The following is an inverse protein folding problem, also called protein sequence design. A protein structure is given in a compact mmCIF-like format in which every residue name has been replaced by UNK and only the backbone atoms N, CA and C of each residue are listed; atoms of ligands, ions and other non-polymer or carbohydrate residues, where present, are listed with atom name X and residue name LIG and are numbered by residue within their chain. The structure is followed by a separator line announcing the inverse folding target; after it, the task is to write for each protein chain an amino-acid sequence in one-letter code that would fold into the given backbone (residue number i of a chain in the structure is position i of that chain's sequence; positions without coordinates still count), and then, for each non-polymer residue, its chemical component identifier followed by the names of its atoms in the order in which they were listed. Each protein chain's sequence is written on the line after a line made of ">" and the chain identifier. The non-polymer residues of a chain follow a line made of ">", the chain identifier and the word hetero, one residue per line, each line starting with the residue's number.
data_IF_548376515171
#
_entry.id   IF_548376515171
#
_cell.length_a   1.000
_cell.length_b   1.000
_cell.length_c   1.000
_cell.angle_alpha   90.00
_cell.angle_beta   90.00
_cell.angle_gamma   90.00
#
_symmetry.space_group_name_H-M   'P 1'
#
loop_
_entity.id
_entity.type
_entity.pdbx_description
1 polymer ?
#
# COMPACT_ATOMS: atom_id res chain seq x y z
N UNK A 1 39.94 17.76 -24.72
CA UNK A 1 38.84 17.39 -23.97
C UNK A 1 37.57 17.97 -24.04
N UNK A 2 36.73 16.65 -24.10
CA UNK A 2 34.98 17.23 -24.22
C UNK A 2 35.14 18.06 -22.91
N UNK A 3 33.63 19.09 -23.53
CA UNK A 3 33.44 20.10 -22.82
C UNK A 3 32.73 20.11 -21.82
N UNK A 4 32.76 20.34 -20.64
CA UNK A 4 31.38 19.45 -19.78
C UNK A 4 29.81 20.31 -19.95
N UNK A 5 28.92 19.70 -19.71
CA UNK A 5 27.33 20.18 -19.74
C UNK A 5 27.43 21.18 -18.75
N UNK A 6 26.93 22.33 -19.26
CA UNK A 6 26.34 23.27 -18.57
C UNK A 6 25.80 23.15 -17.37
N UNK A 7 25.37 23.59 -16.35
CA UNK A 7 24.35 23.74 -14.97
C UNK A 7 23.19 23.17 -15.70
N UNK A 8 22.32 24.01 -16.30
CA UNK A 8 20.99 23.60 -17.20
C UNK A 8 20.84 22.57 -17.55
N UNK A 9 21.73 21.43 -18.96
CA UNK A 9 22.02 20.88 -19.05
C UNK A 9 22.11 19.80 -18.28
N UNK A 10 22.72 19.97 -17.19
CA UNK A 10 23.02 18.75 -16.53
C UNK A 10 21.71 18.56 -15.84
N UNK A 11 21.15 19.52 -15.24
CA UNK A 11 19.35 19.60 -14.61
C UNK A 11 18.74 18.68 -15.35
N UNK A 12 18.72 19.07 -16.55
CA UNK A 12 17.51 18.41 -17.65
C UNK A 12 17.81 16.47 -17.68
N UNK A 13 19.28 16.61 -18.01
CA UNK A 13 19.88 15.01 -18.37
C UNK A 13 19.58 14.28 -16.45
N UNK A 14 20.18 15.08 -15.44
CA UNK A 14 19.74 14.02 -14.30
C UNK A 14 18.12 13.82 -14.02
N UNK A 15 17.23 14.41 -14.47
CA UNK A 15 16.14 14.67 -14.81
C UNK A 15 14.91 12.93 -14.88
N UNK A 16 15.90 12.99 -15.96
CA UNK A 16 15.62 11.90 -17.36
C UNK A 16 16.59 10.57 -16.67
N UNK A 17 17.27 10.84 -16.26
CA UNK A 17 18.03 9.84 -15.81
C UNK A 17 17.28 8.73 -15.08
N UNK A 18 17.78 7.19 -15.62
CA UNK A 18 17.38 5.99 -13.97
C UNK A 18 17.73 6.33 -12.94
N UNK A 19 17.24 6.28 -11.77
CA UNK A 19 16.74 6.56 -10.39
C UNK A 19 18.26 5.82 -9.68
N UNK A 20 18.36 4.83 -10.33
CA UNK A 20 19.21 4.10 -9.86
C UNK A 20 21.25 4.47 -9.83
N UNK A 21 21.28 4.70 -11.42
CA UNK A 21 22.61 5.34 -11.77
C UNK A 21 22.20 6.99 -11.33
N UNK A 22 21.11 7.32 -11.43
CA UNK A 22 21.53 8.54 -10.46
C UNK A 22 21.81 8.76 -9.49
N UNK A 23 21.45 8.00 -8.48
CA UNK A 23 21.84 7.68 -6.82
C UNK A 23 23.44 7.30 -6.74
N UNK A 24 24.23 6.25 -8.21
CA UNK A 24 25.22 6.24 -8.02
C UNK A 24 26.04 7.22 -8.65
N UNK A 25 25.84 7.88 -9.50
CA UNK A 25 26.30 9.17 -10.25
C UNK A 25 26.61 10.22 -9.03
N UNK A 26 25.49 10.53 -8.18
CA UNK A 26 25.18 11.45 -7.43
C UNK A 26 26.21 10.79 -5.78
N UNK A 27 26.89 9.80 -5.32
CA UNK A 27 27.31 9.42 -4.51
C UNK A 27 28.92 9.62 -4.99
N UNK A 28 29.28 9.70 -6.06
CA UNK A 28 30.79 10.02 -6.84
C UNK A 28 30.94 11.28 -7.09
N UNK A 29 30.19 12.19 -7.43
CA UNK A 29 30.29 13.65 -7.86
C UNK A 29 29.74 14.84 -6.69
N UNK A 30 30.80 15.41 -5.90
CA UNK A 30 30.35 16.53 -5.16
C UNK A 30 29.22 17.30 -5.78
N UNK A 31 29.91 17.78 -6.77
CA UNK A 31 29.23 18.83 -7.41
C UNK A 31 27.95 18.54 -8.14
N UNK A 32 27.39 17.59 -8.44
CA UNK A 32 25.88 17.25 -8.60
C UNK A 32 24.84 16.82 -7.39
N UNK A 33 25.74 16.53 -6.15
CA UNK A 33 25.27 16.05 -4.72
C UNK A 33 24.74 17.84 -4.00
N UNK A 34 25.19 18.33 -4.63
CA UNK A 34 24.87 19.95 -3.94
C UNK A 34 23.80 20.49 -4.48
N UNK A 35 22.89 19.52 -5.80
CA UNK A 35 21.73 20.06 -6.45
C UNK A 35 21.12 18.90 -6.60
N UNK A 36 21.43 17.49 -6.43
CA UNK A 36 20.88 16.65 -7.11
C UNK A 36 18.75 16.40 -6.84
N UNK A 37 18.85 16.89 -5.04
CA UNK A 37 17.80 16.76 -4.75
C UNK A 37 16.55 17.86 -5.23
N UNK A 38 17.25 19.28 -5.63
CA UNK A 38 16.27 20.04 -6.64
C UNK A 38 15.81 19.42 -8.03
N UNK A 39 16.05 18.28 -8.16
CA UNK A 39 15.75 17.71 -9.62
C UNK A 39 14.79 17.06 -8.97
N UNK A 40 13.28 16.89 -9.68
CA UNK A 40 12.59 16.04 -9.54
C UNK A 40 13.12 14.33 -9.51
N UNK A 41 12.34 13.69 -8.92
CA UNK A 41 12.52 12.19 -8.74
C UNK A 41 11.98 11.44 -8.76
N UNK A 42 11.66 10.58 -10.09
CA UNK A 42 10.74 9.03 -10.61
C UNK A 42 11.36 8.35 -10.34
N UNK A 43 10.39 7.35 -9.20
CA UNK A 43 10.81 5.88 -8.92
C UNK A 43 9.31 5.21 -9.84
N UNK A 44 9.64 3.98 -10.28
CA UNK A 44 8.25 2.96 -10.55
C UNK A 44 8.08 2.28 -8.57
N UNK A 45 8.72 1.77 -8.08
CA UNK A 45 9.00 1.17 -6.76
C UNK A 45 10.06 2.16 -5.61
N UNK A 46 8.98 2.27 -4.60
CA UNK A 46 9.20 2.71 -3.41
C UNK A 46 8.92 1.93 -2.09
N UNK A 47 9.70 1.66 -1.25
CA UNK A 47 8.65 -0.06 -0.68
C UNK A 47 9.85 0.37 0.60
N UNK A 48 9.21 0.47 1.94
CA UNK A 48 8.93 1.09 3.25
C UNK A 48 9.34 -0.92 4.00
N UNK A 49 10.60 -1.38 4.98
CA UNK A 49 10.39 -2.87 5.71
C UNK A 49 10.74 -2.63 6.48
N UNK A 50 10.75 -3.84 7.82
CA UNK A 50 11.29 -3.41 9.15
C UNK A 50 12.62 -2.83 8.63
N UNK A 51 13.57 -3.30 8.22
CA UNK A 51 14.91 -3.18 8.01
C UNK A 51 15.71 -2.46 6.76
N UNK A 52 14.56 -1.75 5.90
CA UNK A 52 15.26 -1.83 4.86
C UNK A 52 14.38 -0.54 3.81
N UNK A 53 14.81 0.23 3.27
CA UNK A 53 13.93 1.24 1.92
C UNK A 53 14.63 0.74 0.67
N UNK A 54 13.83 0.63 0.00
CA UNK A 54 13.95 -0.22 -1.71
C UNK A 54 13.50 1.41 -2.87
N UNK A 55 14.18 1.79 -3.16
CA UNK A 55 14.05 2.96 -4.64
C UNK A 55 14.50 2.11 -5.76
N UNK A 56 13.43 1.56 -6.58
CA UNK A 56 13.67 0.83 -7.75
C UNK A 56 14.40 -0.55 -7.56
N UNK A 57 15.51 -0.60 -7.99
CA UNK A 57 16.54 -1.86 -8.11
C UNK A 57 17.76 -1.45 -6.97
N UNK A 58 17.43 -0.21 -5.83
CA UNK A 58 18.36 -0.27 -5.13
C UNK A 58 17.76 -0.38 -3.32
N UNK A 59 18.87 -1.43 -2.49
CA UNK A 59 17.61 -1.69 -1.39
C UNK A 59 18.74 -0.91 -0.37
N UNK A 60 18.44 -0.15 0.34
CA UNK A 60 19.73 0.10 1.81
C UNK A 60 18.83 -0.20 2.81
N UNK A 61 19.66 -1.41 3.41
CA UNK A 61 19.29 -2.13 4.43
C UNK A 61 20.56 -1.91 5.94
N UNK A 62 19.51 -1.50 6.96
CA UNK A 62 20.37 -1.66 7.97
C UNK A 62 20.68 -3.20 8.84
N UNK A 63 22.12 -2.51 9.22
CA UNK A 63 22.65 -4.15 9.75
C UNK A 63 22.79 -3.60 11.39
N UNK A 64 22.24 -4.95 12.10
CA UNK A 64 22.38 -4.48 13.32
C UNK A 64 22.96 -4.95 14.26
N UNK A 65 24.67 -4.64 14.74
CA UNK A 65 25.47 -5.27 16.07
C UNK A 65 25.11 -5.02 16.87
N UNK A 66 25.13 -6.59 17.54
CA UNK A 66 24.42 -6.32 19.36
C UNK A 66 25.78 -6.48 19.82
N UNK A 67 26.28 -5.50 21.10
CA UNK A 67 27.29 -5.59 21.87
C UNK A 67 27.08 -6.11 23.24
N UNK A 68 27.48 -6.96 23.66
CA UNK A 68 26.47 -7.54 24.97
C UNK A 68 27.72 -7.58 26.33
N UNK A 69 27.36 -7.17 27.14
CA UNK A 69 27.71 -7.30 28.64
C UNK A 69 27.61 -7.73 29.09
N UNK A 70 28.27 -9.24 29.74
CA UNK A 70 27.93 -10.11 30.52
C UNK A 70 28.78 -10.18 31.89
N UNK A 71 28.06 -10.89 33.07
CA UNK A 71 28.69 -11.16 34.32
C UNK A 71 29.49 -12.24 34.26
N UNK A 72 30.80 -12.90 35.09
CA UNK A 72 30.85 -13.65 35.70
C UNK A 72 30.44 -15.08 35.70
N UNK A 73 29.09 -15.18 36.14
CA UNK A 73 28.32 -16.17 35.58
C UNK A 73 27.57 -16.56 34.30
N UNK A 74 27.75 -15.06 33.39
CA UNK A 74 27.27 -15.21 32.00
C UNK A 74 25.75 -14.86 31.86
N UNK A 75 25.31 -14.03 32.98
CA UNK A 75 24.05 -13.56 32.66
C UNK A 75 24.26 -11.92 32.15
N UNK A 76 23.56 -11.72 31.28
CA UNK A 76 23.84 -10.44 30.44
C UNK A 76 23.60 -8.88 31.14
N UNK A 77 24.62 -8.23 31.70
CA UNK A 77 24.61 -6.89 32.38
C UNK A 77 23.76 -5.60 31.43
N UNK A 78 24.32 -5.55 30.33
CA UNK A 78 23.85 -4.82 29.51
C UNK A 78 23.88 -5.15 27.43
N UNK A 79 22.86 -5.43 26.84
CA UNK A 79 23.10 -4.84 25.30
C UNK A 79 23.28 -3.79 25.28
N UNK A 80 24.02 -3.60 24.09
CA UNK A 80 23.64 -2.68 23.50
C UNK A 80 23.89 -2.89 21.72
N UNK A 81 22.96 -2.14 20.87
CA UNK A 81 22.95 -2.10 19.83
C UNK A 81 22.95 -1.22 18.48
N UNK A 82 24.15 -1.55 17.98
CA UNK A 82 24.87 -0.51 16.90
C UNK A 82 24.19 -0.41 15.09
N UNK A 83 23.85 0.26 14.64
CA UNK A 83 23.11 0.45 13.30
C UNK A 83 24.18 0.56 12.56
N UNK A 84 24.36 0.23 10.87
CA UNK A 84 25.45 0.36 9.94
C UNK A 84 24.09 -0.12 8.45
N UNK A 85 24.49 0.62 7.41
CA UNK A 85 23.96 0.53 6.31
C UNK A 85 24.49 -0.25 5.43
N UNK A 86 24.07 -1.32 4.04
CA UNK A 86 24.17 -2.16 3.16
C UNK A 86 23.34 -1.40 2.35
N UNK A 87 24.32 -1.00 1.01
CA UNK A 87 23.81 -0.49 -0.09
C UNK A 87 23.73 -1.94 -0.92
N UNK A 88 22.96 -2.30 -1.92
CA UNK A 88 22.63 -3.31 -2.32
C UNK A 88 21.75 -2.91 -4.36
N UNK A 89 22.12 -3.81 -5.10
CA UNK A 89 21.51 -3.75 -6.18
C UNK A 89 21.04 -4.90 -6.73
N UNK A 90 19.52 -5.02 -7.09
CA UNK A 90 18.67 -6.06 -7.92
C UNK A 90 19.73 -6.59 -8.67
N UNK A 91 20.13 -7.66 -8.48
CA UNK A 91 20.51 -8.72 -9.59
C UNK A 91 20.22 -10.11 -9.08
N UNK A 92 19.23 -10.41 -10.61
CA UNK A 92 18.34 -11.93 -10.77
C UNK A 92 19.96 -13.31 -10.19
N UNK A 93 20.80 -13.03 -10.45
CA UNK A 93 21.67 -14.10 -11.14
C UNK A 93 22.29 -14.30 -9.17
N UNK A 94 21.52 -13.64 -8.04
CA UNK A 94 21.98 -13.70 -6.63
C UNK A 94 20.59 -14.54 -5.93
N UNK A 95 21.47 -15.81 -5.19
CA UNK A 95 20.19 -16.35 -4.58
C UNK A 95 19.24 -15.43 -3.89
N UNK A 96 19.90 -14.66 -3.17
CA UNK A 96 18.80 -13.50 -2.45
C UNK A 96 18.34 -12.76 -3.44
N UNK A 97 18.37 -12.02 -4.37
CA UNK A 97 18.15 -11.62 -5.17
C UNK A 97 19.02 -9.90 -5.77
N UNK A 98 19.43 -9.97 -4.44
CA UNK A 98 20.56 -8.68 -4.20
C UNK A 98 22.11 -8.80 -4.38
N UNK A 99 22.89 -8.02 -5.30
CA UNK A 99 24.28 -7.59 -5.11
C UNK A 99 24.56 -6.99 -4.13
N UNK A 100 25.58 -6.37 -3.31
CA UNK A 100 25.81 -5.55 -2.18
C UNK A 100 26.89 -4.78 -3.40
N UNK A 101 26.95 -3.63 -3.30
CA UNK A 101 27.73 -2.49 -4.17
C UNK A 101 28.21 -1.55 -3.34
N UNK A 102 27.82 -1.62 -1.70
CA UNK A 102 28.69 -0.40 -0.87
C UNK A 102 28.29 -1.17 0.55
N UNK A 103 29.70 -0.43 1.39
CA UNK A 103 28.46 -0.36 2.95
C UNK A 103 29.39 0.72 3.79
N UNK A 104 27.98 1.20 4.57
CA UNK A 104 28.79 2.47 5.55
C UNK A 104 29.10 1.05 6.54
N UNK A 105 30.41 1.10 6.84
CA UNK A 105 30.86 0.63 8.22
C UNK A 105 30.63 1.35 9.74
N UNK A 106 30.73 2.55 9.30
CA UNK A 106 30.64 2.82 10.76
C UNK A 106 29.03 3.23 11.55
N UNK A 107 29.73 2.82 12.66
CA UNK A 107 28.45 1.80 13.69
C UNK A 107 27.83 3.37 14.19
N UNK A 108 26.77 3.37 14.42
CA UNK A 108 25.93 4.59 15.33
C UNK A 108 25.17 3.76 16.60
N UNK A 109 25.44 4.09 17.55
CA UNK A 109 24.85 3.64 18.61
C UNK A 109 23.42 4.63 18.94
N UNK A 110 21.99 4.48 18.43
CA UNK A 110 20.67 4.60 18.01
C UNK A 110 20.01 3.95 17.88
N UNK A 111 19.04 4.11 18.60
CA UNK A 111 17.72 3.22 18.37
C UNK A 111 17.19 2.90 16.61
N UNK A 112 16.52 1.64 16.27
CA UNK A 112 16.50 1.11 14.95
C UNK A 112 15.60 2.24 14.35
N UNK A 113 14.26 2.50 15.03
CA UNK A 113 13.33 3.92 14.81
C UNK A 113 14.41 4.94 14.13
N UNK A 114 15.28 5.65 15.32
CA UNK A 114 16.01 6.77 14.57
C UNK A 114 16.90 6.51 13.75
N UNK A 115 17.80 5.06 13.67
CA UNK A 115 18.18 4.78 12.35
C UNK A 115 17.91 4.68 10.97
N UNK A 116 16.31 4.53 11.34
CA UNK A 116 15.53 4.17 9.98
C UNK A 116 15.32 5.59 9.66
N UNK A 117 14.01 6.62 10.44
CA UNK A 117 14.37 7.71 10.55
C UNK A 117 15.96 8.49 9.74
N UNK A 118 17.10 8.29 10.28
CA UNK A 118 18.06 9.08 9.59
C UNK A 118 17.90 8.54 8.31
N UNK A 119 17.60 7.18 7.95
CA UNK A 119 17.71 6.59 6.48
C UNK A 119 17.19 7.22 5.73
N UNK A 120 15.76 7.38 5.80
CA UNK A 120 14.57 8.24 5.29
C UNK A 120 15.15 9.88 4.82
N UNK A 121 15.43 10.20 5.93
CA UNK A 121 15.87 11.99 5.99
C UNK A 121 17.08 11.91 4.59
N UNK A 122 17.89 11.15 4.87
CA UNK A 122 18.98 11.35 3.94
C UNK A 122 18.59 11.07 2.26
N UNK A 123 18.26 9.77 2.26
CA UNK A 123 17.75 9.19 0.54
C UNK A 123 16.28 10.47 0.27
N UNK A 124 15.25 10.32 1.09
CA UNK A 124 14.22 11.50 0.14
C UNK A 124 13.89 12.95 0.63
N UNK A 125 14.64 13.09 2.38
CA UNK A 125 14.05 14.80 3.14
C UNK A 125 14.64 15.10 1.95
N UNK A 126 14.44 16.39 2.12
CA UNK A 126 14.74 17.54 0.96
C UNK A 126 14.53 18.03 -0.44
N UNK A 127 13.75 16.79 -0.53
CA UNK A 127 13.41 16.69 -2.25
C UNK A 127 12.41 17.42 -2.53
N UNK A 128 12.12 18.04 -3.91
CA UNK A 128 10.80 19.14 -3.93
C UNK A 128 10.13 17.98 -4.73
N UNK A 129 10.39 17.32 -5.41
CA UNK A 129 8.89 16.67 -6.52
C UNK A 129 9.71 15.25 -6.48
N UNK A 130 8.94 13.91 -5.46
CA UNK A 130 9.10 12.73 -5.55
C UNK A 130 7.52 12.05 -6.30
N UNK A 131 7.49 11.38 -7.78
CA UNK A 131 6.70 10.98 -8.12
C UNK A 131 7.20 9.22 -8.10
N UNK A 132 5.96 8.55 -7.54
CA UNK A 132 6.52 7.18 -7.41
C UNK A 132 5.41 6.66 -8.29
N UNK A 133 5.13 5.41 -9.11
CA UNK A 133 4.28 4.80 -9.39
C UNK A 133 3.53 3.64 -8.88
N UNK A 134 4.54 3.26 -7.92
CA UNK A 134 3.71 2.24 -6.43
C UNK A 134 4.99 2.61 -5.36
N UNK A 135 3.96 2.81 -4.40
CA UNK A 135 4.31 2.69 -2.87
C UNK A 135 3.81 1.98 -2.48
N UNK A 136 4.88 1.21 -1.24
CA UNK A 136 4.52 -0.19 -0.58
C UNK A 136 5.20 0.36 1.07
N UNK A 137 4.42 -0.22 1.54
CA UNK A 137 4.73 0.04 3.45
C UNK A 137 4.49 -1.55 3.94
N UNK A 138 5.35 -2.35 4.14
CA UNK A 138 5.06 -3.53 4.65
C UNK A 138 4.86 -3.72 6.31
N UNK A 139 4.06 -4.60 6.80
CA UNK A 139 3.69 -4.53 8.12
C UNK A 139 4.97 -4.72 8.83
N UNK A 140 6.13 -5.14 8.71
CA UNK A 140 7.14 -4.97 9.65
C UNK A 140 7.76 -3.73 9.51
N UNK A 141 7.23 -2.67 8.97
CA UNK A 141 7.46 -1.14 8.96
C UNK A 141 7.04 -0.48 10.28
N UNK A 142 7.49 -0.19 11.29
CA UNK A 142 7.16 0.58 12.66
C UNK A 142 6.25 1.97 12.25
N UNK A 143 5.21 1.43 13.24
CA UNK A 143 4.27 3.19 12.95
C UNK A 143 4.68 4.03 14.07
N UNK A 144 5.86 3.69 14.46
CA UNK A 144 6.40 4.92 15.59
C UNK A 144 7.61 5.78 14.65
N UNK A 145 7.86 5.14 13.39
CA UNK A 145 8.79 6.13 12.34
C UNK A 145 8.21 7.33 12.15
N UNK A 146 8.90 8.69 12.02
CA UNK A 146 8.23 9.71 11.46
C UNK A 146 8.65 9.41 10.55
N UNK A 147 8.09 10.55 9.35
CA UNK A 147 8.33 10.39 8.34
C UNK A 147 9.23 12.07 8.21
N UNK A 148 10.28 12.35 7.10
CA UNK A 148 10.95 12.93 6.78
C UNK A 148 10.03 14.69 6.66
N UNK A 149 10.80 15.65 7.35
CA UNK A 149 9.83 17.25 7.46
C UNK A 149 10.04 17.47 6.01
N UNK A 150 8.29 18.24 5.80
CA UNK A 150 7.83 18.64 4.51
C UNK A 150 8.20 17.73 3.17
N UNK A 151 8.15 16.48 3.57
CA UNK A 151 7.96 15.33 2.57
C UNK A 151 7.17 15.21 2.33
N UNK A 152 6.85 15.41 0.89
CA UNK A 152 5.32 14.67 0.49
C UNK A 152 5.58 13.87 -1.55
N UNK A 153 4.91 13.45 -1.22
CA UNK A 153 5.25 12.15 -2.34
C UNK A 153 3.87 12.43 -3.35
N UNK A 154 3.80 12.27 -4.69
CA UNK A 154 2.88 12.40 -5.70
C UNK A 154 2.87 10.32 -6.10
N UNK A 155 2.08 10.11 -5.76
CA UNK A 155 1.40 8.30 -5.76
C UNK A 155 0.42 7.99 -6.72
N UNK A 156 1.20 6.85 -7.56
CA UNK A 156 -0.43 6.00 -8.53
C UNK A 156 -0.82 5.27 -7.90
N UNK A 157 0.21 4.41 -7.05
CA UNK A 157 -0.79 3.09 -6.63
C UNK A 157 0.03 2.92 -5.15
N UNK A 158 -0.95 3.11 -3.98
CA UNK A 158 -0.43 2.66 -2.38
C UNK A 158 -0.69 1.43 -2.30
N UNK A 159 -0.19 0.81 -1.78
CA UNK A 159 -0.22 -0.16 -0.57
C UNK A 159 0.01 -0.21 0.49
N UNK A 160 -0.81 -0.53 1.72
CA UNK A 160 -0.42 -0.04 3.08
C UNK A 160 -1.29 -0.77 4.21
N UNK A 161 -0.94 -2.46 3.34
CA UNK A 161 -2.20 -3.23 4.43
C UNK A 161 -2.18 -3.10 6.15
N UNK A 162 -1.45 -3.09 6.34
CA UNK A 162 -0.95 -3.09 8.04
C UNK A 162 -0.88 -1.62 8.61
N UNK A 163 -1.31 -0.62 7.72
CA UNK A 163 -0.96 0.80 8.15
C UNK A 163 -2.23 1.54 8.02
N UNK A 164 -2.56 2.27 9.20
CA UNK A 164 -3.89 3.69 8.89
C UNK A 164 -3.87 4.31 7.94
N UNK A 165 -4.54 4.88 7.33
CA UNK A 165 -4.76 5.69 6.05
C UNK A 165 -4.20 6.70 6.38
N UNK A 166 -4.47 7.46 7.76
CA UNK A 166 -4.07 7.94 8.79
C UNK A 166 -3.07 8.52 8.85
N UNK A 167 -2.02 7.52 8.98
CA UNK A 167 -0.41 7.26 8.95
C UNK A 167 0.45 8.14 7.95
N UNK A 168 -0.28 7.45 6.80
CA UNK A 168 0.68 8.02 5.52
C UNK A 168 -0.24 9.38 4.82
N UNK A 169 -1.10 9.64 5.36
CA UNK A 169 -1.70 11.22 4.78
C UNK A 169 -0.83 11.65 5.03
N UNK A 170 0.09 12.41 5.82
CA UNK A 170 0.78 13.48 6.03
C UNK A 170 1.90 13.69 4.45
N UNK A 171 2.17 12.64 3.78
CA UNK A 171 2.97 12.66 3.48
C UNK A 171 2.50 11.91 1.76
N UNK A 172 1.43 11.93 1.77
CA UNK A 172 0.77 11.77 0.36
C UNK A 172 0.12 13.51 -0.46
N UNK A 173 0.94 13.54 -1.31
CA UNK A 173 1.23 15.04 -1.58
C UNK A 173 -0.86 15.13 -2.27
N UNK A 174 -1.45 16.42 -2.46
CA UNK A 174 -1.98 16.63 -2.86
C UNK A 174 -2.53 16.58 -4.49
N UNK A 175 -1.55 16.32 -5.10
CA UNK A 175 -1.13 16.39 -6.91
C UNK A 175 -1.36 14.57 -7.19
N UNK A 176 -1.19 13.86 -5.95
CA UNK A 176 -1.72 12.47 -6.43
C UNK A 176 -2.14 12.10 -7.39
N UNK A 177 -2.19 11.18 -8.54
CA UNK A 177 -3.40 10.75 -9.18
C UNK A 177 -3.68 9.14 -8.59
N UNK A 178 -3.63 9.08 -7.89
CA UNK A 178 -3.97 7.89 -6.92
C UNK A 178 -4.82 7.09 -7.35
N UNK A 179 -4.78 6.01 -8.13
CA UNK A 179 -5.90 5.02 -8.79
C UNK A 179 -6.07 3.62 -7.89
N UNK A 180 -5.18 3.44 -6.89
CA UNK A 180 -5.48 2.09 -6.26
C UNK A 180 -4.90 2.77 -4.74
N UNK A 181 -5.60 2.66 -3.77
CA UNK A 181 -5.17 2.69 -2.21
C UNK A 181 -5.57 1.37 -1.54
N UNK A 182 -4.55 0.81 -0.78
CA UNK A 182 -4.97 -0.38 -0.18
C UNK A 182 -4.41 0.02 1.46
N UNK A 183 -5.41 0.04 2.34
CA UNK A 183 -4.65 0.39 3.92
C UNK A 183 -5.67 -0.48 4.65
N UNK A 184 -5.49 0.02 6.09
CA UNK A 184 -6.54 -0.13 7.17
C UNK A 184 -7.16 1.03 7.53
N UNK A 185 -8.49 1.39 7.73
CA UNK A 185 -9.87 2.45 8.00
C UNK A 185 -9.56 2.56 9.33
N UNK A 186 -9.65 3.56 10.25
CA UNK A 186 -10.06 3.66 12.12
C UNK A 186 -10.58 4.50 12.27
N UNK A 187 -11.05 5.62 11.09
CA UNK A 187 -11.88 6.65 11.31
C UNK A 187 -12.98 6.68 10.10
N UNK A 188 -13.73 7.35 10.38
CA UNK A 188 -15.02 7.59 9.16
C UNK A 188 -14.69 8.79 8.54
N UNK A 189 -14.17 10.13 8.76
CA UNK A 189 -13.85 11.29 8.37
C UNK A 189 -12.52 10.85 7.28
N UNK A 190 -12.22 9.84 7.53
CA UNK A 190 -10.50 9.59 6.30
C UNK A 190 -11.29 9.13 5.34
N UNK A 191 -13.03 8.82 5.27
CA UNK A 191 -13.88 8.34 3.77
C UNK A 191 -14.12 9.77 2.65
N UNK A 192 -13.82 10.43 3.91
CA UNK A 192 -14.48 11.83 3.23
C UNK A 192 -12.97 12.72 2.30
N UNK A 193 -11.98 11.92 2.77
CA UNK A 193 -10.63 11.91 1.79
C UNK A 193 -10.99 11.98 0.16
N UNK A 194 -10.54 13.20 -0.54
CA UNK A 194 -10.52 12.68 -1.81
C UNK A 194 -9.49 11.69 -2.54
N UNK A 195 -8.59 11.33 -1.69
CA UNK A 195 -8.01 9.88 -2.18
C UNK A 195 -8.64 8.41 -1.78
N UNK A 196 -9.55 8.39 -1.16
CA UNK A 196 -10.67 7.65 -0.81
C UNK A 196 -11.62 7.30 -1.39
N UNK A 197 -12.22 8.85 -2.21
CA UNK A 197 -13.54 8.97 -3.00
C UNK A 197 -12.95 8.90 -4.49
N UNK A 198 -11.83 9.36 -4.52
CA UNK A 198 -11.00 9.05 -6.27
C UNK A 198 -10.29 8.07 -6.67
N UNK A 199 -10.30 6.84 -5.57
CA UNK A 199 -9.23 5.67 -5.95
C UNK A 199 -10.09 4.80 -6.57
N UNK A 200 -9.82 4.31 -7.71
CA UNK A 200 -10.69 3.23 -8.81
C UNK A 200 -10.70 1.70 -8.29
N UNK A 201 -9.50 1.53 -7.49
CA UNK A 201 -9.60 0.34 -6.93
C UNK A 201 -8.88 0.52 -5.58
N UNK A 202 -10.18 0.26 -4.50
CA UNK A 202 -9.89 0.38 -3.32
C UNK A 202 -10.11 -1.21 -1.78
N UNK A 203 -8.80 -1.30 -1.86
CA UNK A 203 -8.20 -2.18 -0.89
C UNK A 203 -8.52 -2.21 0.40
N UNK A 204 -9.64 -2.93 1.06
CA UNK A 204 -9.71 -2.57 3.04
C UNK A 204 -9.05 -3.83 3.72
N UNK A 205 -8.04 -3.59 4.16
CA UNK A 205 -7.56 -4.84 5.13
C UNK A 205 -8.08 -4.54 6.45
N UNK A 206 -7.93 -4.06 7.08
CA UNK A 206 -9.38 -3.48 8.06
C UNK A 206 -9.74 -2.21 8.34
N UNK A 207 -10.45 -2.63 9.02
CA UNK A 207 -11.24 -1.43 9.51
C UNK A 207 -12.10 -1.38 10.66
N UNK A 208 -12.33 -0.36 11.13
CA UNK A 208 -12.78 0.10 12.89
C UNK A 208 -14.75 -0.29 12.63
N UNK A 209 -15.16 -1.19 13.71
CA UNK A 209 -16.44 -1.14 13.49
C UNK A 209 -17.21 0.18 12.62
N UNK A 210 -17.14 1.09 14.02
CA UNK A 210 -17.21 2.72 13.70
C UNK A 210 -17.65 2.88 12.18
N UNK A 211 -17.16 2.71 11.69
CA UNK A 211 -16.65 2.90 10.19
C UNK A 211 -17.88 2.42 9.52
N UNK A 212 -18.53 1.13 9.55
CA UNK A 212 -19.27 0.27 8.64
C UNK A 212 -20.38 0.98 8.39
N UNK A 213 -20.98 2.17 8.87
CA UNK A 213 -22.15 3.18 8.64
C UNK A 213 -22.06 3.28 6.82
N UNK A 214 -20.39 4.06 6.37
CA UNK A 214 -19.91 5.15 5.40
C UNK A 214 -19.75 3.60 4.34
N UNK A 215 -19.37 2.34 4.60
CA UNK A 215 -19.39 1.35 3.76
C UNK A 215 -20.53 1.70 2.33
N UNK A 216 -21.33 1.85 2.59
CA UNK A 216 -22.46 1.64 1.91
C UNK A 216 -22.71 3.01 1.00
N UNK A 217 -21.92 3.78 1.14
CA UNK A 217 -21.73 5.47 0.47
C UNK A 217 -20.56 5.28 -0.51
N UNK A 218 -19.38 4.51 -0.35
CA UNK A 218 -18.21 4.10 -1.35
C UNK A 218 -18.60 4.50 -2.34
N UNK A 219 -18.60 5.04 -3.63
CA UNK A 219 -18.85 5.19 -5.00
C UNK A 219 -17.31 4.51 -5.92
N UNK A 220 -16.67 3.79 -5.42
CA UNK A 220 -15.00 3.40 -5.99
C UNK A 220 -15.40 2.33 -7.03
N UNK A 221 -14.63 2.23 -7.97
CA UNK A 221 -15.21 1.39 -8.99
C UNK A 221 -15.00 -0.20 -8.41
N UNK A 222 -13.70 -0.37 -7.60
CA UNK A 222 -13.77 -1.69 -7.23
C UNK A 222 -13.13 -1.86 -6.08
N UNK A 223 -14.26 -2.46 -5.16
CA UNK A 223 -13.65 -1.98 -3.82
C UNK A 223 -13.46 -3.66 -3.22
N UNK A 224 -12.36 -4.25 -2.11
CA UNK A 224 -12.13 -5.10 -1.85
C UNK A 224 -12.15 -5.07 -0.51
N UNK A 225 -12.35 -6.30 0.17
CA UNK A 225 -12.26 -6.33 2.02
C UNK A 225 -11.68 -8.01 2.06
N UNK A 226 -10.58 -7.78 2.50
CA UNK A 226 -9.60 -9.23 2.41
C UNK A 226 -9.07 -9.48 3.64
N UNK A 227 -9.76 -10.54 4.15
CA UNK A 227 -9.32 -11.38 5.37
C UNK A 227 -10.13 -10.36 6.85
N UNK A 228 -11.46 -9.76 6.12
CA UNK A 228 -12.29 -9.24 6.93
C UNK A 228 -13.78 -9.66 7.24
N UNK A 229 -14.42 -10.04 8.09
CA UNK A 229 -16.05 -10.67 8.12
C UNK A 229 -16.73 -9.47 8.11
N UNK A 230 -17.01 -8.70 7.53
CA UNK A 230 -18.03 -8.03 7.55
C UNK A 230 -19.43 -8.47 7.82
N UNK A 231 -20.11 -7.92 9.17
CA UNK A 231 -21.38 -8.81 9.49
C UNK A 231 -22.31 -8.21 8.32
N UNK A 232 -22.89 -9.14 8.01
CA UNK A 232 -23.98 -9.60 7.39
C UNK A 232 -25.07 -8.17 7.38
N UNK A 233 -25.61 -7.73 8.39
CA UNK A 233 -26.21 -6.34 7.97
C UNK A 233 -25.30 -5.23 7.38
N UNK A 234 -24.20 -5.13 7.57
CA UNK A 234 -23.23 -4.19 6.57
C UNK A 234 -23.13 -4.25 5.25
N UNK A 235 -23.26 -5.41 4.98
CA UNK A 235 -23.49 -6.28 3.12
C UNK A 235 -24.88 -5.99 2.71
N UNK A 236 -26.12 -6.36 3.88
CA UNK A 236 -27.22 -6.36 3.24
C UNK A 236 -27.63 -4.27 3.49
N UNK A 237 -26.78 -3.46 3.73
CA UNK A 237 -26.74 -2.04 4.16
C UNK A 237 -26.24 -1.58 2.40
N UNK A 238 -25.12 -2.06 1.45
CA UNK A 238 -24.74 -2.09 0.82
C UNK A 238 -25.55 -2.42 -0.26
N UNK A 239 -25.77 -3.26 0.12
CA UNK A 239 -26.74 -3.91 -1.44
C UNK A 239 -28.07 -2.98 -1.04
N UNK A 240 -28.89 -2.92 -0.37
CA UNK A 240 -29.88 -1.37 0.14
C UNK A 240 -29.40 -0.27 -0.33
N UNK A 241 -28.43 0.29 -0.68
CA UNK A 241 -28.70 1.43 -1.30
C UNK A 241 -27.97 1.29 -2.15
N UNK A 242 -27.82 0.39 -3.13
CA UNK A 242 -27.38 0.02 -4.71
C UNK A 242 -28.35 0.03 -5.14
N UNK A 243 -29.47 -0.77 -4.30
CA UNK A 243 -31.19 -0.78 -5.15
C UNK A 243 -31.18 0.78 -5.04
N UNK A 244 -31.65 1.17 -4.04
CA UNK A 244 -32.27 2.59 -4.04
C UNK A 244 -31.74 3.70 -4.57
N UNK A 245 -30.70 3.90 -4.58
CA UNK A 245 -29.38 5.15 -5.21
C UNK A 245 -29.25 4.64 -7.11
N UNK A 246 -29.26 3.13 -6.89
CA UNK A 246 -28.78 3.03 -8.30
C UNK A 246 -27.08 2.88 -8.03
N UNK A 247 -26.71 2.24 -8.62
CA UNK A 247 -24.86 1.94 -9.71
C UNK A 247 -24.78 1.67 -10.32
N UNK A 248 -23.09 2.14 -11.04
CA UNK A 248 -22.48 2.31 -11.95
C UNK A 248 -22.96 0.71 -12.72
N UNK A 249 -22.78 0.64 -13.80
CA UNK A 249 -22.64 -1.09 -14.19
C UNK A 249 -20.94 -1.15 -14.11
N UNK A 250 -20.75 -2.43 -14.14
CA UNK A 250 -18.97 -3.01 -13.92
C UNK A 250 -18.75 -2.30 -12.58
N UNK A 251 -19.36 -1.72 -11.47
CA UNK A 251 -18.86 -1.49 -10.14
C UNK A 251 -18.73 -2.97 -9.73
N UNK A 252 -17.87 -3.15 -8.97
CA UNK A 252 -17.66 -4.84 -8.09
C UNK A 252 -17.26 -4.59 -6.84
N UNK A 253 -17.70 -5.15 -6.08
CA UNK A 253 -17.22 -5.64 -4.63
C UNK A 253 -16.96 -6.68 -4.12
N UNK A 254 -15.75 -6.92 -3.80
CA UNK A 254 -15.09 -8.32 -3.39
C UNK A 254 -15.35 -8.31 -1.81
N UNK A 255 -15.10 -9.83 -0.81
CA UNK A 255 -15.07 -9.97 0.29
C UNK A 255 -14.65 -11.62 0.11
N UNK A 256 -13.26 -11.21 0.88
CA UNK A 256 -12.61 -12.72 1.57
C UNK A 256 -12.97 -13.36 2.65
N UNK A 257 -13.71 -13.68 3.58
CA UNK A 257 -14.01 -14.16 4.63
C UNK A 257 -12.31 -14.68 5.04
N UNK A 258 -12.27 -14.90 6.80
CA UNK A 258 -11.45 -15.57 7.34
C UNK A 258 -11.58 -17.16 7.30
N UNK A 259 -10.31 -17.75 7.22
CA UNK A 259 -11.29 -19.77 7.16
C UNK A 259 -11.82 -19.50 8.88
N UNK A 260 -11.24 -19.08 9.54
CA UNK A 260 -11.54 -19.26 11.22
C UNK A 260 -13.68 -18.82 11.23
N UNK A 261 -13.79 -17.86 10.66
CA UNK A 261 -14.87 -17.59 10.59
C UNK A 261 -16.07 -18.26 10.63
N UNK A 262 -17.15 -18.41 11.12
CA UNK A 262 -18.32 -19.38 11.33
C UNK A 262 -19.61 -18.58 10.07
N UNK A 263 -19.25 -17.08 9.40
CA UNK A 263 -19.92 -16.35 8.84
C UNK A 263 -20.76 -17.62 7.90
N UNK A 264 -21.59 -18.28 7.87
CA UNK A 264 -22.09 -18.65 6.53
C UNK A 264 -22.88 -18.44 5.60
N UNK A 265 -21.51 -17.97 4.40
CA UNK A 265 -21.79 -17.40 3.42
C UNK A 265 -23.47 -17.61 2.55
N UNK A 266 -24.06 -19.01 2.94
CA UNK A 266 -25.22 -19.41 2.66
C UNK A 266 -26.15 -18.24 3.32
N UNK A 267 -26.12 -18.21 4.63
CA UNK A 267 -27.23 -17.33 5.48
C UNK A 267 -27.22 -16.04 5.11
N UNK A 268 -26.07 -15.38 4.27
CA UNK A 268 -26.10 -14.17 4.00
C UNK A 268 -26.71 -13.79 2.24
N UNK A 269 -26.35 -15.23 1.79
CA UNK A 269 -27.35 -15.16 0.56
C UNK A 269 -28.76 -15.25 0.25
N UNK A 270 -29.15 -16.08 1.09
CA UNK A 270 -30.65 -16.86 1.94
C UNK A 270 -30.81 -15.47 2.09
N UNK A 271 -30.60 -14.23 3.02
CA UNK A 271 -31.35 -13.23 3.74
C UNK A 271 -31.16 -11.93 2.37
N UNK A 272 -30.21 -12.26 1.81
CA UNK A 272 -30.63 -11.44 0.37
C UNK A 272 -31.58 -11.62 -0.60
N UNK A 273 -31.67 -12.88 -0.65
CA UNK A 273 -32.19 -13.48 -2.48
C UNK A 273 -34.00 -13.31 -1.08
N UNK A 274 -34.31 -13.27 0.25
CA UNK A 274 -35.70 -13.48 0.61
C UNK A 274 -36.07 -11.58 0.77
N UNK A 275 -34.49 -11.11 1.23
CA UNK A 275 -35.12 -9.12 1.33
C UNK A 275 -35.28 -8.56 0.19
N UNK A 276 -34.87 -8.74 -0.99
CA UNK A 276 -34.99 -8.44 -2.65
C UNK A 276 -35.16 -9.13 -3.30
N UNK A 277 -35.92 -10.38 -3.12
CA UNK A 277 -37.09 -10.94 -4.27
C UNK A 277 -35.76 -12.05 -5.55
N UNK A 278 -34.34 -12.13 -5.11
CA UNK A 278 -33.31 -12.22 -5.63
C UNK A 278 -33.74 -13.83 -6.64
N UNK A 279 -33.20 -14.29 -7.46
CA UNK A 279 -33.49 -15.67 -8.46
C UNK A 279 -31.89 -16.02 -8.38
N UNK A 280 -31.58 -17.41 -7.67
CA UNK A 280 -30.45 -17.83 -8.44
C UNK A 280 -30.44 -18.20 -10.25
N UNK A 281 -29.12 -18.30 -10.81
CA UNK A 281 -28.88 -18.70 -11.72
C UNK A 281 -29.60 -20.03 -11.88
N UNK A 282 -29.86 -20.51 -13.24
CA UNK A 282 -30.07 -21.95 -13.68
C UNK A 282 -29.41 -22.45 -13.63
N UNK A 283 -28.77 -23.45 -13.45
CA UNK A 283 -27.53 -24.31 -13.04
C UNK A 283 -27.48 -25.22 -15.01
N UNK A 284 -26.51 -24.25 -15.59
CA UNK A 284 -25.78 -24.69 -16.88
C UNK A 284 -24.35 -25.40 -17.15
N UNK A 285 -23.71 -25.34 -16.11
CA UNK A 285 -22.61 -26.54 -15.72
C UNK A 285 -22.59 -26.32 -14.39
N UNK A 286 -21.64 -27.07 -13.37
CA UNK A 286 -21.02 -27.75 -12.56
C UNK A 286 -19.84 -26.61 -11.72
N UNK A 287 -19.83 -25.56 -12.78
CA UNK A 287 -19.11 -24.71 -11.65
C UNK A 287 -19.82 -23.23 -11.42
N UNK A 288 -21.09 -23.17 -12.08
CA UNK A 288 -22.13 -22.26 -11.73
C UNK A 288 -22.85 -22.43 -10.68
N UNK A 289 -22.68 -23.22 -9.20
CA UNK A 289 -23.01 -23.71 -8.44
C UNK A 289 -22.92 -21.86 -7.06
N UNK A 290 -24.37 -21.58 -7.13
CA UNK A 290 -24.42 -20.10 -6.06
C UNK A 290 -23.90 -18.66 -6.54
N UNK A 291 -24.67 -18.86 -7.79
CA UNK A 291 -24.95 -17.42 -8.48
C UNK A 291 -26.86 -16.67 -7.91
N UNK A 292 -26.50 -16.11 -7.52
CA UNK A 292 -27.56 -15.25 -7.11
C UNK A 292 -27.63 -13.67 -8.09
N UNK A 293 -28.99 -13.77 -8.85
CA UNK A 293 -29.37 -12.34 -9.06
C UNK A 293 -30.49 -11.39 -8.36
N UNK A 294 -30.19 -10.05 -8.05
CA UNK A 294 -31.15 -9.48 -7.61
C UNK A 294 -31.56 -8.64 -8.51
N UNK A 295 -32.62 -7.91 -8.96
CA UNK A 295 -33.10 -6.68 -9.92
C UNK A 295 -32.58 -5.52 -8.97
N UNK A 296 -31.88 -4.59 -9.70
CA UNK A 296 -31.54 -3.25 -9.17
C UNK A 296 -32.43 -2.15 -9.89
N UNK A 297 -32.83 -2.25 -11.45
CA UNK A 297 -33.56 -1.25 -12.27
C UNK A 297 -33.93 -2.32 -13.17
N UNK A 298 -34.99 -1.70 -14.43
CA UNK A 298 -35.81 -2.26 -15.16
C UNK A 298 -34.64 -2.62 -16.48
N UNK A 299 -33.26 -1.84 -16.35
CA UNK A 299 -31.96 -2.19 -16.95
C UNK A 299 -30.98 -2.82 -16.42
N UNK A 300 -30.55 -3.32 -14.90
CA UNK A 300 -29.73 -3.82 -14.60
C UNK A 300 -29.49 -4.64 -13.09
N UNK A 301 -28.74 -5.29 -13.00
CA UNK A 301 -29.17 -6.60 -11.59
C UNK A 301 -28.04 -6.42 -10.97
N UNK A 302 -27.94 -6.78 -9.92
CA UNK A 302 -26.62 -7.10 -8.87
C UNK A 302 -26.82 -8.72 -8.79
N UNK A 303 -25.17 -8.99 -9.27
CA UNK A 303 -25.14 -10.72 -9.29
C UNK A 303 -23.93 -10.84 -8.07
N UNK A 304 -24.72 -12.05 -7.58
CA UNK A 304 -23.79 -12.35 -6.06
C UNK A 304 -23.02 -13.69 -6.62
N UNK A 305 -21.72 -13.83 -6.81
CA UNK A 305 -21.26 -15.23 -6.75
C UNK A 305 -19.68 -15.42 -5.80
N UNK A 306 -20.97 -16.70 -4.60
CA UNK A 306 -19.80 -17.68 -3.92
C UNK A 306 -18.57 -17.80 -4.93
N UNK A 307 -17.43 -17.86 -4.47
CA UNK A 307 -16.37 -18.01 -4.84
C UNK A 307 -15.30 -19.23 -3.82
N UNK A 308 -14.44 -20.01 -4.54
CA UNK A 308 -13.84 -21.25 -3.34
C UNK A 308 -12.48 -20.89 -3.50
N UNK A 309 -11.65 -20.72 -1.81
CA UNK A 309 -12.50 -20.90 -0.62
C UNK A 309 -13.21 -19.24 -0.13
N UNK A 310 -14.05 -19.47 0.86
CA UNK A 310 -14.89 -18.42 1.44
C UNK A 310 -14.85 -17.05 0.63
N UNK A 311 -15.32 -16.59 -0.36
CA UNK A 311 -15.93 -15.52 -1.32
C UNK A 311 -16.86 -14.95 -1.51
N UNK A 312 -17.26 -13.60 -1.47
CA UNK A 312 -18.30 -13.80 -2.20
C UNK A 312 -17.94 -11.91 -3.03
N UNK A 313 -18.42 -12.02 -4.27
CA UNK A 313 -17.88 -11.09 -5.30
C UNK A 313 -19.74 -10.83 -5.71
N UNK A 314 -19.87 -9.18 -5.69
CA UNK A 314 -21.21 -8.60 -5.76
C UNK A 314 -20.84 -7.74 -7.08
N UNK A 315 -21.27 -8.01 -8.35
CA UNK A 315 -21.08 -7.16 -9.23
C UNK A 315 -22.44 -6.34 -9.54
N UNK A 316 -22.43 -4.93 -10.58
CA UNK A 316 -23.85 -4.60 -10.85
C UNK A 316 -23.68 -4.66 -12.58
N UNK A 317 -24.38 -5.19 -12.87
CA UNK A 317 -24.37 -5.60 -14.75
C UNK A 317 -25.22 -5.21 -15.20
N UNK A 318 -25.43 -4.93 -16.48
CA UNK A 318 -26.67 -5.07 -17.59
C UNK A 318 -27.68 -5.98 -17.32
N UNK A 319 -28.81 -6.10 -17.40
CA UNK A 319 -29.62 -7.06 -18.15
C UNK A 319 -29.72 -8.02 -19.13
#
# INVERSE_FOLDING_TARGET
>A
MSTPLSYQSTRCVLQYFNSTERFLLTSRCPTIKQFEKSIPLCLKDLKFSRDCIILNDLRFRLNEAVSVKRAGRGEVISSTSFYSVTFSQRDGRMMTGWRTIASCTTRMQISKNMAMEKLARILLGGRITLLVERMEIKDEYSKDIEWPANFQIAVGRLVAQHHNFEYILPIVSNASPLKYLDSQFSNMETFDNKFVKGAKELYITNINESCYPILATLRNKDTSFIDLSLPKEVIISIVKNWIEEGREIGTSFYIRYDEEDEEDEEDILDTLKNRFEGRYATKVLSRDNDQLNVSMSSSSRIVFRKGIPMSLTVEAVRK
#
